data_IF_995389249687
#
_entry.id   IF_995389249687
#
_cell.length_a   1.000
_cell.length_b   1.000
_cell.length_c   1.000
_cell.angle_alpha   90.00
_cell.angle_beta   90.00
_cell.angle_gamma   90.00
#
_symmetry.space_group_name_H-M   'P 1'
#
loop_
_entity.id
_entity.type
_entity.pdbx_description
1 polymer ?
#
# COMPACT_ATOMS: atom_id res chain seq x y z
N UNK A 1 -17.24 -11.67 4.40
CA UNK A 1 -16.51 -11.05 3.77
C UNK A 1 -15.31 -10.63 4.63
N UNK A 2 -13.76 -10.58 4.78
CA UNK A 2 -12.60 -10.06 5.10
C UNK A 2 -11.64 -10.01 4.64
N UNK A 3 -10.37 -9.28 4.64
CA UNK A 3 -9.33 -9.34 3.75
C UNK A 3 -8.33 -10.15 4.30
N UNK A 4 -7.73 -10.95 3.54
CA UNK A 4 -6.80 -11.96 3.69
C UNK A 4 -5.74 -11.36 4.38
N UNK A 5 -4.88 -12.19 5.64
CA UNK A 5 -4.19 -11.40 6.18
C UNK A 5 -2.55 -10.96 5.87
N UNK A 6 -1.92 -11.51 4.58
CA UNK A 6 -1.24 -10.75 3.64
C UNK A 6 -1.30 -9.42 3.44
N UNK A 7 -2.84 -8.61 3.73
CA UNK A 7 -2.49 -7.77 3.54
C UNK A 7 -1.68 -6.49 4.66
N UNK A 8 -1.72 -6.81 5.89
CA UNK A 8 -0.88 -6.07 6.61
C UNK A 8 0.31 -6.47 6.28
N UNK A 9 1.48 -7.53 5.65
CA UNK A 9 2.58 -7.72 5.67
C UNK A 9 3.17 -7.37 3.64
N UNK A 10 2.75 -8.83 3.46
CA UNK A 10 3.01 -9.03 2.07
C UNK A 10 2.42 -8.51 0.37
N UNK A 11 1.09 -8.14 1.11
CA UNK A 11 0.15 -8.18 0.15
C UNK A 11 -0.39 -7.25 -0.55
N UNK A 12 0.77 -6.07 -0.33
CA UNK A 12 0.47 -4.31 -0.42
C UNK A 12 2.21 -4.27 -0.49
N UNK A 13 2.48 -3.00 -1.73
CA UNK A 13 3.83 -3.02 -1.39
C UNK A 13 4.01 -1.38 -0.39
N UNK A 14 5.23 -2.15 0.13
CA UNK A 14 5.87 -1.43 1.58
C UNK A 14 6.16 -0.19 1.73
N UNK A 15 5.21 0.66 1.22
CA UNK A 15 5.05 2.16 0.71
C UNK A 15 3.73 2.77 1.90
N UNK A 16 4.09 3.83 2.46
CA UNK A 16 3.05 4.01 3.24
C UNK A 16 1.62 4.62 2.53
N UNK A 17 1.78 5.22 1.28
CA UNK A 17 0.58 5.17 -0.05
C UNK A 17 0.08 4.29 -0.41
N UNK A 18 0.60 2.95 -0.58
CA UNK A 18 -0.29 1.57 -0.92
C UNK A 18 -1.28 1.43 -0.33
N UNK A 19 -1.64 1.42 0.68
CA UNK A 19 -2.86 1.11 1.49
C UNK A 19 -4.44 1.91 0.56
N UNK A 20 -3.67 3.16 0.67
CA UNK A 20 -4.47 3.80 0.24
C UNK A 20 -5.00 3.89 -1.52
N UNK A 21 -3.50 3.62 -2.40
CA UNK A 21 -4.28 3.33 -3.76
C UNK A 21 -5.05 1.97 -3.70
N UNK A 22 -4.49 1.06 -3.20
CA UNK A 22 -5.28 -0.05 -2.98
C UNK A 22 -7.01 0.30 -2.79
N UNK A 23 -7.06 1.38 -1.62
CA UNK A 23 -8.47 1.34 -1.29
C UNK A 23 -9.37 2.45 -2.25
N UNK A 24 -8.66 2.87 -3.02
CA UNK A 24 -9.08 4.03 -4.16
C UNK A 24 -9.30 3.02 -5.28
N UNK A 25 -8.54 2.22 -5.74
CA UNK A 25 -8.49 1.35 -6.51
C UNK A 25 -9.66 0.66 -6.61
N UNK A 26 -10.00 -0.25 -5.33
CA UNK A 26 -11.12 -1.05 -4.61
C UNK A 26 -12.51 -0.52 -4.78
N UNK A 27 -12.67 0.75 -4.38
CA UNK A 27 -13.65 1.82 -4.86
C UNK A 27 -13.83 2.37 -6.13
N UNK A 28 -12.77 2.50 -7.19
CA UNK A 28 -13.46 2.16 -8.64
C UNK A 28 -14.06 1.16 -9.13
N UNK A 29 -13.02 0.37 -8.83
CA UNK A 29 -13.47 -0.95 -9.18
C UNK A 29 -15.20 -1.61 -9.28
N UNK A 30 -15.52 -1.07 -7.32
CA UNK A 30 -17.18 -1.07 -7.01
C UNK A 30 -18.03 -0.11 -7.47
N UNK A 31 -17.68 0.96 -8.28
CA UNK A 31 -17.93 1.94 -8.84
C UNK A 31 -18.47 1.58 -10.06
N UNK A 32 -17.21 0.70 -11.07
CA UNK A 32 -17.26 0.49 -12.25
C UNK A 32 -18.10 -0.49 -12.61
N UNK A 33 -18.20 -1.82 -11.80
CA UNK A 33 -18.64 -3.43 -11.67
C UNK A 33 -19.62 -3.41 -10.67
N UNK A 34 -20.94 -3.57 -11.32
CA UNK A 34 -21.88 -4.05 -10.52
C UNK A 34 -21.94 -5.94 -10.54
N UNK A 35 -21.25 -6.22 -9.52
CA UNK A 35 -21.27 -7.97 -9.12
C UNK A 35 -22.31 -8.47 -8.32
N UNK A 36 -22.96 -9.66 -8.50
CA UNK A 36 -23.37 -10.25 -7.15
C UNK A 36 -22.87 -11.30 -6.32
N UNK A 37 -21.58 -12.03 -6.91
CA UNK A 37 -20.88 -12.81 -6.65
C UNK A 37 -19.89 -12.69 -6.93
N UNK A 38 -18.66 -13.61 -6.03
CA UNK A 38 -17.58 -12.97 -5.66
C UNK A 38 -17.02 -14.65 -5.73
N UNK A 39 -16.05 -15.23 -6.09
CA UNK A 39 -15.20 -15.78 -5.65
C UNK A 39 -13.44 -15.79 -5.04
N UNK A 40 -13.76 -16.28 -3.75
CA UNK A 40 -12.72 -15.92 -2.88
C UNK A 40 -11.66 -17.32 -2.96
N UNK A 41 -10.25 -17.00 -2.80
CA UNK A 41 -9.75 -18.39 -2.79
C UNK A 41 -9.40 -18.75 -1.68
N UNK A 42 -9.66 -18.33 -0.47
CA UNK A 42 -9.74 -19.14 0.92
C UNK A 42 -10.69 -18.87 1.96
N UNK A 43 -12.30 -18.76 0.96
CA UNK A 43 -13.27 -18.03 1.68
C UNK A 43 -14.54 -18.87 0.77
N UNK A 44 -14.12 -19.48 -0.36
CA UNK A 44 -15.36 -20.09 -0.65
C UNK A 44 -15.89 -19.08 -2.17
N UNK A 45 -17.38 -19.39 -2.45
CA UNK A 45 -17.79 -18.65 -3.81
C UNK A 45 -18.91 -18.02 -2.57
N UNK A 46 -19.24 -16.67 -2.72
CA UNK A 46 -20.34 -15.80 -1.95
C UNK A 46 -21.18 -15.54 -3.16
N UNK A 47 -22.08 -16.14 -3.23
CA UNK A 47 -23.66 -15.58 -4.27
C UNK A 47 -24.37 -14.93 -3.38
N UNK A 48 -24.67 -14.13 -4.15
CA UNK A 48 -25.78 -13.06 -3.70
C UNK A 48 -25.04 -11.40 -3.22
N UNK A 49 -25.05 -10.24 -3.39
CA UNK A 49 -25.31 -9.58 -2.37
C UNK A 49 -23.30 -8.99 -2.63
N UNK A 50 -22.76 -9.55 -2.99
CA UNK A 50 -21.20 -9.64 -2.90
C UNK A 50 -20.57 -8.26 -2.64
N UNK A 51 -21.33 -7.13 -3.66
CA UNK A 51 -20.79 -6.43 -3.85
C UNK A 51 -21.34 -5.13 -2.41
N UNK A 52 -22.30 -5.40 -1.94
CA UNK A 52 -22.53 -4.31 -0.70
C UNK A 52 -21.67 -5.00 0.06
N UNK A 53 -21.36 -6.13 0.44
CA UNK A 53 -20.20 -6.80 1.47
C UNK A 53 -18.88 -6.47 1.35
N UNK A 54 -18.47 -6.50 0.10
CA UNK A 54 -17.13 -6.16 -0.23
C UNK A 54 -17.01 -4.30 0.36
N UNK A 55 -18.47 -3.62 -0.38
CA UNK A 55 -18.23 -2.40 0.03
C UNK A 55 -18.51 -1.86 1.57
N UNK A 56 -19.20 -2.60 2.19
CA UNK A 56 -18.97 -2.62 3.70
C UNK A 56 -17.60 -2.83 4.19
N UNK A 57 -17.05 -3.97 3.69
CA UNK A 57 -15.83 -4.21 3.96
C UNK A 57 -14.84 -2.94 3.77
N UNK A 58 -14.74 -2.71 2.54
CA UNK A 58 -14.16 -1.48 2.33
C UNK A 58 -13.90 -0.25 3.25
N UNK A 59 -15.53 0.19 3.48
CA UNK A 59 -15.87 1.32 4.40
C UNK A 59 -14.91 0.99 5.77
N UNK A 60 -15.03 -0.12 6.42
CA UNK A 60 -14.88 -0.27 7.94
C UNK A 60 -13.52 -0.85 7.83
N UNK A 61 -12.87 -0.64 6.85
CA UNK A 61 -10.83 -0.63 6.78
C UNK A 61 -10.11 0.46 6.69
N UNK A 62 -10.76 1.35 6.97
CA UNK A 62 -9.77 2.47 6.92
C UNK A 62 -9.00 3.13 8.46
N UNK A 63 -9.16 2.26 9.80
CA UNK A 63 -8.34 1.83 10.29
C UNK A 63 -7.18 0.98 10.46
N UNK A 64 -7.70 -0.03 9.38
CA UNK A 64 -6.96 -0.68 9.02
C UNK A 64 -5.50 -0.56 7.78
N UNK A 65 -5.63 0.90 7.34
CA UNK A 65 -5.20 1.08 6.11
C UNK A 65 -4.39 2.36 6.41
N UNK A 66 -5.03 2.81 7.50
CA UNK A 66 -4.16 4.18 8.54
C UNK A 66 -2.96 3.47 9.28
N UNK A 67 -2.85 2.48 10.07
CA UNK A 67 -2.38 1.32 10.22
C UNK A 67 -1.22 0.93 9.76
N UNK A 68 -1.44 0.40 8.53
CA UNK A 68 -0.30 -0.03 7.86
C UNK A 68 0.76 1.21 7.27
N UNK A 69 -0.13 2.25 6.52
CA UNK A 69 0.30 3.41 6.06
C UNK A 69 1.57 3.99 7.53
N UNK A 70 0.98 4.30 8.43
CA UNK A 70 1.49 4.16 9.81
C UNK A 70 3.06 3.65 9.65
N UNK A 71 2.87 2.00 10.09
CA UNK A 71 3.50 1.26 10.00
C UNK A 71 4.96 1.13 9.01
N UNK A 72 4.60 1.53 7.97
CA UNK A 72 4.97 1.81 6.71
C UNK A 72 6.50 3.17 6.31
N UNK A 73 5.44 3.87 7.29
CA UNK A 73 6.06 5.42 7.46
C UNK A 73 7.53 5.53 8.13
N UNK A 74 6.98 4.91 9.21
CA UNK A 74 8.13 4.34 10.38
C UNK A 74 9.36 3.91 9.78
N UNK A 75 9.14 2.71 9.12
CA UNK A 75 10.27 2.12 8.74
C UNK A 75 10.83 2.41 7.56
N UNK A 76 10.94 3.21 6.93
CA UNK A 76 11.28 4.01 6.12
C UNK A 76 12.00 5.24 6.57
N UNK A 77 11.11 6.32 7.48
CA UNK A 77 11.95 7.11 8.08
C UNK A 77 13.49 7.21 9.15
N UNK A 78 13.05 6.09 9.91
CA UNK A 78 14.19 5.33 9.99
C UNK A 78 15.55 5.08 9.32
N UNK A 79 15.31 4.74 7.90
CA UNK A 79 16.63 5.20 6.98
C UNK A 79 17.11 6.12 6.65
N UNK A 80 17.17 7.43 7.20
CA UNK A 80 18.00 8.58 7.21
C UNK A 80 19.08 8.01 6.22
N UNK A 81 18.96 8.42 4.99
CA UNK A 81 20.04 8.50 3.77
C UNK A 81 21.47 9.39 4.66
N UNK A 82 22.50 8.79 5.37
CA UNK A 82 23.44 9.39 5.76
C UNK A 82 24.05 10.46 4.20
N UNK A 83 23.46 11.92 4.85
CA UNK A 83 24.06 13.06 4.43
C UNK A 83 25.72 12.75 3.91
N UNK A 84 25.93 11.85 2.78
CA UNK A 84 27.40 11.92 2.46
C UNK A 84 27.51 13.57 2.40
N UNK A 85 28.79 14.57 2.99
CA UNK A 85 29.63 15.36 2.88
C UNK A 85 30.62 15.12 1.89
N UNK A 86 30.03 15.16 0.76
CA UNK A 86 31.61 15.25 -0.37
C UNK A 86 31.22 16.43 -0.43
N UNK A 87 31.48 17.46 -0.17
CA UNK A 87 31.92 18.81 -0.13
C UNK A 87 33.61 19.41 0.02
N UNK A 88 34.26 18.43 0.15
CA UNK A 88 35.77 18.47 0.52
C UNK A 88 36.31 17.79 -0.28
N UNK A 89 35.95 17.66 -1.54
CA UNK A 89 37.11 17.42 -3.02
C UNK A 89 37.42 18.74 -3.56
N UNK A 90 38.64 19.57 -2.76
CA UNK A 90 39.73 20.38 -3.54
C UNK A 90 40.04 19.90 -4.67
N UNK A 91 39.39 20.25 -5.78
CA UNK A 91 40.31 19.90 -7.12
C UNK A 91 41.51 20.94 -7.11
N UNK A 92 42.92 20.33 -6.80
CA UNK A 92 43.75 21.27 -7.07
C UNK A 92 44.42 21.27 -8.36
N UNK A 93 43.94 22.26 -8.63
CA UNK A 93 44.73 22.76 -10.53
C UNK A 93 46.04 22.06 -10.07
N UNK A 94 46.26 20.77 -11.63
CA UNK A 94 47.66 20.68 -11.80
C UNK A 94 48.01 20.46 -12.87
N UNK A 95 48.50 21.49 -13.90
CA UNK A 95 48.62 20.93 -15.28
C UNK A 95 49.59 20.09 -15.50
N UNK A 96 49.85 19.28 -16.46
CA UNK A 96 51.07 18.19 -17.21
C UNK A 96 50.01 17.80 -18.02
N UNK A 97 50.76 17.68 -19.12
CA UNK A 97 51.56 18.41 -20.62
C UNK A 97 51.17 18.07 -21.66
#
# INVERSE_FOLDING_TARGET
MAFHPSIKNSGLYPTSNAPYLFRDWMRKLLHDWPFENICCAHLGIKMGGAHADVTTLLNNAEPLFAKISEKNRKKYSEYEIPVDNHSNMNVSDNEYG
#
